data_IF_480126507641
#
_entry.id   IF_480126507641
#
_cell.length_a   1.000
_cell.length_b   1.000
_cell.length_c   1.000
_cell.angle_alpha   90.00
_cell.angle_beta   90.00
_cell.angle_gamma   90.00
#
_symmetry.space_group_name_H-M   'P 1'
#
loop_
_entity.id
_entity.type
_entity.pdbx_description
1 polymer ?
#
# COMPACT_ATOMS: atom_id res chain seq x y z
N UNK A 1 23.37 13.30 6.74
CA UNK A 1 22.30 14.25 6.49
C UNK A 1 21.74 14.16 4.79
N UNK A 2 20.49 13.21 4.92
CA UNK A 2 20.26 12.19 3.92
C UNK A 2 19.04 13.95 2.94
N UNK A 3 18.97 14.23 1.56
CA UNK A 3 18.87 15.11 0.92
C UNK A 3 17.24 14.72 1.11
N UNK A 4 16.60 16.13 0.89
CA UNK A 4 15.43 15.84 0.98
C UNK A 4 14.78 15.23 -0.25
N UNK A 5 13.51 14.10 -0.39
CA UNK A 5 13.71 13.61 -1.48
C UNK A 5 12.95 14.58 -2.44
N UNK A 6 13.46 14.34 -3.71
CA UNK A 6 13.20 14.89 -5.15
C UNK A 6 11.48 15.07 -4.92
N UNK A 7 11.08 16.11 -5.59
CA UNK A 7 9.31 16.00 -5.89
C UNK A 7 9.72 15.54 -7.45
N UNK A 8 9.17 14.58 -8.02
CA UNK A 8 8.99 13.94 -9.73
C UNK A 8 7.57 13.99 -9.67
N UNK A 9 6.80 15.00 -9.72
CA UNK A 9 5.31 15.32 -10.09
C UNK A 9 5.12 14.74 -11.91
N UNK A 10 6.01 14.88 -12.63
CA UNK A 10 6.52 14.13 -14.03
C UNK A 10 6.12 12.48 -14.33
N UNK A 11 7.02 12.41 -13.12
CA UNK A 11 7.16 10.59 -12.99
C UNK A 11 5.86 10.83 -12.80
N UNK A 12 5.12 10.65 -11.94
CA UNK A 12 3.99 10.23 -10.95
C UNK A 12 2.91 10.92 -12.17
N UNK A 13 2.70 11.58 -12.99
CA UNK A 13 1.90 12.07 -14.14
C UNK A 13 2.01 10.59 -15.01
N UNK A 14 3.30 10.65 -15.41
CA UNK A 14 3.83 9.39 -16.69
C UNK A 14 2.89 8.29 -16.10
N UNK A 15 3.61 8.15 -15.08
CA UNK A 15 3.03 6.14 -14.04
C UNK A 15 1.37 5.95 -14.00
N UNK A 16 0.54 7.70 -14.18
CA UNK A 16 -0.84 7.64 -14.01
C UNK A 16 -1.57 7.18 -15.60
N UNK A 17 -0.43 8.10 -16.52
CA UNK A 17 -1.30 8.13 -18.09
C UNK A 17 -0.43 6.75 -18.48
N UNK A 18 0.32 5.87 -18.00
CA UNK A 18 0.57 4.36 -18.31
C UNK A 18 -0.72 3.08 -17.72
N UNK A 19 -1.26 3.96 -17.22
CA UNK A 19 -2.42 2.83 -16.47
C UNK A 19 -3.44 2.58 -17.47
N UNK A 20 -4.03 1.64 -17.73
CA UNK A 20 -5.33 1.63 -18.48
C UNK A 20 -6.58 2.20 -18.15
N UNK A 21 -7.61 2.19 -18.39
CA UNK A 21 -8.48 2.21 -18.16
C UNK A 21 -9.25 1.27 -17.62
N UNK A 22 -10.00 1.16 -16.53
CA UNK A 22 -11.19 2.64 -15.68
C UNK A 22 -9.60 3.22 -14.88
N UNK A 23 -8.58 2.38 -14.51
CA UNK A 23 -7.59 3.02 -13.66
C UNK A 23 -7.19 4.01 -13.90
N UNK A 24 -6.66 4.70 -14.98
CA UNK A 24 -6.35 6.05 -15.32
C UNK A 24 -7.32 7.18 -14.64
N UNK A 25 -8.52 7.24 -15.18
CA UNK A 25 -9.29 8.12 -14.58
C UNK A 25 -9.89 8.26 -13.20
N UNK A 26 -9.66 7.13 -12.65
CA UNK A 26 -9.53 6.95 -11.11
C UNK A 26 -8.17 7.55 -10.48
N UNK A 27 -7.39 7.46 -10.84
CA UNK A 27 -5.60 7.70 -10.27
C UNK A 27 -5.80 9.24 -10.56
N UNK A 28 -6.49 9.94 -11.51
CA UNK A 28 -6.37 11.25 -12.38
C UNK A 28 -7.60 12.32 -10.77
N UNK A 29 -8.79 11.24 -10.42
CA UNK A 29 -9.60 11.91 -9.41
C UNK A 29 -8.84 11.74 -7.65
N UNK A 30 -8.49 10.83 -7.63
CA UNK A 30 -7.24 10.52 -6.70
C UNK A 30 -5.98 11.58 -6.16
N UNK A 31 -5.61 11.44 -7.08
CA UNK A 31 -4.69 12.94 -7.63
C UNK A 31 -4.89 13.93 -7.28
N UNK A 32 -5.84 14.68 -7.69
CA UNK A 32 -6.62 15.83 -7.32
C UNK A 32 -7.12 16.08 -6.01
N UNK A 33 -7.55 14.71 -5.49
CA UNK A 33 -8.42 14.83 -4.07
C UNK A 33 -6.87 15.10 -3.51
N UNK A 34 -6.11 14.18 -3.29
CA UNK A 34 -4.82 14.33 -2.10
C UNK A 34 -3.88 15.34 -2.21
N UNK A 35 -3.98 16.03 -3.44
CA UNK A 35 -3.51 17.47 -3.84
C UNK A 35 -4.13 18.66 -3.26
N UNK A 36 -6.13 18.72 -3.09
CA UNK A 36 -6.10 19.60 -2.49
C UNK A 36 -6.79 18.99 -1.07
N UNK A 37 -6.38 17.97 -0.43
CA UNK A 37 -6.33 17.57 0.71
C UNK A 37 -5.27 17.87 1.25
N UNK A 38 -3.61 17.84 0.79
CA UNK A 38 -2.37 17.72 1.27
C UNK A 38 -1.57 18.78 0.47
N UNK A 39 -1.71 20.03 0.08
CA UNK A 39 -1.23 21.08 -1.20
C UNK A 39 0.05 21.14 -0.44
N UNK A 40 1.05 20.70 0.79
CA UNK A 40 2.17 21.09 1.42
C UNK A 40 2.60 19.69 0.51
N UNK A 41 2.47 18.30 0.59
CA UNK A 41 2.41 17.28 -0.08
C UNK A 41 3.53 16.79 -1.02
N UNK A 42 4.70 16.69 -1.29
CA UNK A 42 5.49 16.65 -2.53
C UNK A 42 4.90 15.34 -3.33
N UNK A 43 5.15 15.21 -4.62
CA UNK A 43 4.54 13.97 -4.97
C UNK A 43 5.97 13.28 -5.60
N UNK A 44 5.56 12.30 -5.62
CA UNK A 44 7.21 11.07 -5.78
C UNK A 44 6.95 9.89 -6.16
N UNK A 45 7.96 9.13 -7.13
CA UNK A 45 7.22 7.60 -7.12
C UNK A 45 8.77 7.24 -6.47
N UNK A 46 7.91 6.49 -5.63
CA UNK A 46 8.39 5.26 -4.41
C UNK A 46 8.39 3.99 -4.75
N UNK A 47 9.28 2.97 -4.54
CA UNK A 47 8.85 1.41 -4.61
C UNK A 47 7.77 1.35 -5.82
N UNK A 48 7.98 1.64 -7.11
CA UNK A 48 6.96 1.65 -8.09
C UNK A 48 5.39 2.72 -8.42
N UNK A 49 5.36 3.47 -7.04
CA UNK A 49 3.96 3.53 -6.88
C UNK A 49 3.97 4.63 -6.65
N UNK A 50 3.04 5.40 -7.08
CA UNK A 50 2.94 7.25 -6.97
C UNK A 50 3.09 7.41 -5.18
N UNK A 51 3.57 8.49 -4.80
CA UNK A 51 3.62 8.21 -2.91
C UNK A 51 3.72 10.03 -3.39
N UNK A 52 2.71 10.24 -2.18
CA UNK A 52 2.80 11.85 -1.23
C UNK A 52 3.41 11.67 -0.15
N UNK A 53 4.66 12.67 0.09
CA UNK A 53 5.29 12.78 1.10
C UNK A 53 5.36 14.38 1.69
N UNK A 54 5.16 14.59 2.84
CA UNK A 54 4.91 15.76 3.56
C UNK A 54 5.76 15.32 4.56
N UNK A 55 7.48 15.76 5.19
CA UNK A 55 7.98 15.44 5.99
C UNK A 55 8.52 13.78 6.81
N UNK A 56 7.07 13.08 6.21
CA UNK A 56 7.26 11.44 6.39
C UNK A 56 6.16 11.22 5.16
N UNK A 57 6.12 10.19 5.19
CA UNK A 57 5.38 9.04 3.81
C UNK A 57 3.79 9.21 4.35
N UNK A 58 2.95 10.23 3.77
CA UNK A 58 1.57 10.32 3.99
C UNK A 58 0.91 9.29 3.09
N UNK A 59 0.58 8.98 1.62
CA UNK A 59 -0.16 8.10 1.17
C UNK A 59 0.58 7.43 -0.35
N UNK A 60 0.46 5.94 0.09
CA UNK A 60 0.81 5.73 -1.98
C UNK A 60 -0.47 4.96 -2.61
N UNK A 61 -0.17 5.12 -4.03
CA UNK A 61 -1.41 4.81 -4.50
C UNK A 61 -0.64 3.88 -5.86
N UNK A 62 -0.85 2.85 -5.68
CA UNK A 62 -1.04 1.90 -6.93
C UNK A 62 -2.08 1.63 -7.86
N UNK A 63 -1.49 1.63 -8.99
CA UNK A 63 -2.69 1.17 -10.48
C UNK A 63 -2.73 -0.44 -10.37
N UNK A 64 -3.55 -0.89 -10.54
CA UNK A 64 -3.85 -2.78 -10.95
C UNK A 64 -5.08 -2.90 -12.22
N UNK A 65 -5.18 -3.80 -12.12
CA UNK A 65 -5.96 -4.17 -13.84
C UNK A 65 -7.40 -3.97 -12.83
N UNK A 66 -7.65 -4.58 -11.77
CA UNK A 66 -9.10 -4.68 -10.88
C UNK A 66 -9.38 -3.79 -9.93
N UNK A 67 -8.52 -2.92 -9.52
CA UNK A 67 -8.74 -2.18 -8.47
C UNK A 67 -7.64 -0.93 -8.45
N UNK A 68 -7.40 0.41 -7.71
CA UNK A 68 -6.67 1.22 -7.12
C UNK A 68 -6.36 0.64 -5.77
N UNK A 69 -4.98 0.56 -5.37
CA UNK A 69 -4.30 0.16 -4.29
C UNK A 69 -4.31 1.80 -3.36
N UNK A 70 -4.94 1.94 -2.66
CA UNK A 70 -4.21 2.94 -1.81
C UNK A 70 -3.68 2.33 -0.56
N UNK A 71 -2.49 2.90 -0.06
CA UNK A 71 -1.88 2.60 1.40
C UNK A 71 -1.84 3.72 2.17
N UNK A 72 -2.59 4.14 3.30
CA UNK A 72 -3.01 4.31 4.64
C UNK A 72 -1.23 4.73 5.18
N UNK A 73 -1.21 2.91 5.62
CA UNK A 73 -0.42 2.63 6.18
C UNK A 73 -1.28 2.12 7.41
N UNK A 74 -0.69 1.14 8.33
CA UNK A 74 -1.77 0.61 9.44
C UNK A 74 -2.63 1.29 10.38
N UNK A 75 -1.65 2.86 10.59
CA UNK A 75 -2.84 3.64 11.63
C UNK A 75 -4.07 4.14 11.23
N UNK A 76 -4.25 4.59 9.68
CA UNK A 76 -5.07 4.97 9.48
C UNK A 76 -6.42 3.72 9.17
N UNK A 77 -5.94 2.54 8.98
CA UNK A 77 -7.12 1.65 9.39
C UNK A 77 -7.39 1.09 10.51
N UNK A 78 -7.00 1.17 11.14
CA UNK A 78 -7.59 1.44 12.33
C UNK A 78 -8.70 2.57 13.09
N UNK A 79 -7.97 3.57 12.59
CA UNK A 79 -8.79 4.89 12.61
C UNK A 79 -9.78 4.88 12.05
N UNK A 80 -10.10 4.15 10.45
CA UNK A 80 -11.04 4.42 10.02
C UNK A 80 -11.82 2.83 9.84
N UNK A 81 -11.86 1.97 11.17
CA UNK A 81 -11.93 0.28 11.09
C UNK A 81 -13.33 0.29 10.52
N UNK A 82 -14.32 1.00 10.93
CA UNK A 82 -15.57 1.19 11.09
C UNK A 82 -16.23 1.31 9.75
N UNK A 83 -15.41 2.72 8.73
CA UNK A 83 -15.74 3.05 7.65
C UNK A 83 -15.30 2.22 6.53
N UNK A 84 -14.50 1.12 6.98
CA UNK A 84 -13.95 0.20 5.93
C UNK A 84 -14.59 -0.97 6.20
N UNK A 85 -15.26 -0.96 6.54
CA UNK A 85 -15.98 -2.17 6.61
C UNK A 85 -16.53 -3.45 5.79
N UNK A 86 -17.01 -2.16 4.59
CA UNK A 86 -17.56 -1.99 3.26
C UNK A 86 -16.72 -2.84 2.37
N UNK A 87 -15.60 -2.40 2.73
CA UNK A 87 -14.16 -2.21 1.42
C UNK A 87 -13.39 -3.28 1.80
N UNK A 88 -12.77 -3.92 0.59
CA UNK A 88 -11.96 -4.68 0.41
C UNK A 88 -10.53 -4.30 1.20
N UNK A 89 -9.74 -4.60 2.51
CA UNK A 89 -8.99 -3.87 3.13
C UNK A 89 -8.42 -4.77 3.63
N UNK A 90 -6.73 -4.37 4.01
CA UNK A 90 -5.75 -5.54 3.95
C UNK A 90 -5.11 -4.29 5.39
N UNK A 91 -4.13 -4.93 6.28
CA UNK A 91 -3.36 -4.28 7.27
C UNK A 91 -2.82 -2.65 7.24
N UNK A 92 -2.75 -2.72 5.99
CA UNK A 92 -2.32 -0.73 5.62
C UNK A 92 -2.80 -0.59 4.51
N UNK A 93 -3.42 -1.40 3.46
CA UNK A 93 -3.76 -0.88 2.35
C UNK A 93 -5.37 -1.34 1.91
N UNK A 94 -6.07 -0.53 1.30
CA UNK A 94 -7.50 -0.57 0.72
C UNK A 94 -7.38 -0.58 -0.29
N UNK A 95 -8.15 -1.47 -0.87
CA UNK A 95 -8.49 -1.74 -2.54
C UNK A 95 -9.91 -1.47 -2.86
N UNK A 96 -9.53 -0.55 -3.96
CA UNK A 96 -10.89 0.37 -4.53
C UNK A 96 -11.02 -0.02 -6.04
N UNK A 97 -11.80 -1.03 -5.93
CA UNK A 97 -12.35 -2.38 -6.87
C UNK A 97 -13.07 -1.30 -7.69
N UNK A 98 -12.73 -1.43 -9.13
CA UNK A 98 -13.31 -0.69 -10.62
C UNK A 98 -14.43 -0.85 -10.58
N UNK A 99 -15.31 -1.70 -10.22
CA UNK A 99 -16.57 -2.35 -9.91
C UNK A 99 -17.47 -1.51 -9.46
N UNK A 100 -16.65 -0.72 -8.12
CA UNK A 100 -17.86 0.11 -7.09
C UNK A 100 -17.14 2.03 -7.16
N UNK A 101 -17.89 2.51 -7.11
CA UNK A 101 -18.03 4.02 -6.88
C UNK A 101 -16.64 4.74 -5.74
N UNK A 102 -16.04 4.74 -6.10
CA UNK A 102 -14.60 5.19 -5.39
C UNK A 102 -15.31 6.14 -4.52
N UNK A 103 -14.76 5.84 -2.90
CA UNK A 103 -15.65 6.48 -1.52
C UNK A 103 -14.90 8.13 -1.75
N UNK A 104 -14.57 8.83 -2.70
CA UNK A 104 -14.18 9.87 -2.34
C UNK A 104 -13.99 10.72 -1.21
N UNK A 105 -14.88 10.97 -0.26
CA UNK A 105 -15.41 11.54 1.10
C UNK A 105 -14.47 10.90 2.01
N UNK A 106 -14.24 9.52 1.76
CA UNK A 106 -13.79 8.53 2.72
C UNK A 106 -11.96 8.53 2.48
N UNK A 107 -11.09 9.08 1.26
CA UNK A 107 -10.34 9.13 1.15
C UNK A 107 -10.08 10.15 1.64
N UNK A 108 -10.51 11.08 1.04
CA UNK A 108 -10.44 12.87 1.94
C UNK A 108 -10.01 12.63 3.02
N UNK A 109 -11.04 11.85 4.30
CA UNK A 109 -10.54 12.46 5.44
C UNK A 109 -9.56 11.25 6.00
N UNK A 110 -8.90 10.08 5.16
CA UNK A 110 -8.27 9.35 5.80
C UNK A 110 -6.78 10.47 5.41
N UNK A 111 -6.59 10.84 4.12
CA UNK A 111 -5.79 11.79 3.32
C UNK A 111 -5.75 13.19 4.30
N UNK A 112 -6.33 13.61 5.54
CA UNK A 112 -5.93 14.84 5.65
C UNK A 112 -5.87 14.43 7.28
N UNK A 113 -6.57 13.10 7.92
CA UNK A 113 -5.83 12.61 9.27
C UNK A 113 -4.20 12.11 9.02
N UNK A 114 -3.96 12.09 7.92
CA UNK A 114 -2.69 11.54 8.12
C UNK A 114 -1.82 13.20 7.72
N UNK A 115 -2.29 13.65 7.39
CA UNK A 115 -1.49 15.69 6.72
C UNK A 115 -1.61 15.78 8.93
N UNK A 116 -2.78 15.42 9.34
CA UNK A 116 -2.89 16.36 10.69
C UNK A 116 -1.52 15.30 11.55
N UNK A 117 -1.39 14.17 11.52
CA UNK A 117 -0.79 13.38 11.91
C UNK A 117 0.67 13.55 11.77
N UNK A 118 1.00 13.82 10.51
CA UNK A 118 2.18 13.89 9.64
C UNK A 118 3.04 15.54 10.75
N UNK A 119 1.98 16.71 10.42
CA UNK A 119 2.70 17.70 11.31
C UNK A 119 2.59 17.69 12.82
N UNK A 120 1.63 17.06 13.29
CA UNK A 120 1.60 16.64 14.68
C UNK A 120 3.32 15.78 15.10
N UNK A 121 3.36 14.54 14.16
CA UNK A 121 4.79 14.34 14.42
C UNK A 121 5.83 14.94 14.00
N UNK A 122 5.68 15.75 13.41
CA UNK A 122 7.08 16.85 13.07
C UNK A 122 7.26 17.58 14.12
N UNK A 123 6.09 17.56 15.43
CA UNK A 123 6.61 18.19 16.58
C UNK A 123 6.83 17.63 17.56
N UNK A 124 6.74 15.88 17.44
CA UNK A 124 7.02 15.23 18.46
C UNK A 124 7.78 13.82 18.11
N UNK A 125 8.79 14.05 17.11
CA UNK A 125 9.47 12.76 17.16
C UNK A 125 11.22 13.49 16.53
N UNK A 126 11.88 13.50 17.56
CA UNK A 126 13.11 13.30 18.51
C UNK A 126 12.67 11.62 18.69
N UNK A 127 12.15 10.27 17.63
CA UNK A 127 12.21 9.15 18.15
C UNK A 127 12.09 8.05 16.46
N UNK A 128 12.83 7.25 16.97
CA UNK A 128 12.64 6.30 15.77
C UNK A 128 11.34 5.27 15.48
N UNK A 129 10.39 5.46 14.90
CA UNK A 129 9.32 4.50 14.95
C UNK A 129 9.49 3.71 13.94
N UNK A 130 10.08 2.57 14.44
CA UNK A 130 10.12 0.94 14.34
C UNK A 130 9.66 0.78 13.12
N UNK A 131 10.72 0.13 11.90
CA UNK A 131 10.06 -1.01 11.09
C UNK A 131 9.16 -2.49 11.74
N UNK A 132 7.71 -2.12 11.11
CA UNK A 132 7.21 -3.59 11.38
C UNK A 132 7.98 -4.82 10.32
N UNK A 133 8.59 -5.37 10.52
CA UNK A 133 8.99 -6.76 9.23
C UNK A 133 7.47 -7.14 8.50
N UNK A 134 7.73 -6.75 7.51
CA UNK A 134 6.83 -7.70 6.86
C UNK A 134 8.12 -8.46 6.37
N UNK A 135 8.01 -9.70 7.00
CA UNK A 135 9.06 -10.62 6.21
C UNK A 135 8.21 -11.49 5.30
N UNK A 136 8.25 -10.62 3.96
CA UNK A 136 8.78 -11.48 2.98
C UNK A 136 9.28 -12.74 2.53
N UNK A 137 8.69 -13.76 3.33
CA UNK A 137 9.40 -15.28 3.51
C UNK A 137 9.44 -15.03 2.10
N UNK A 138 11.05 -15.34 1.80
CA UNK A 138 11.77 -15.53 0.79
C UNK A 138 10.68 -16.94 0.57
N UNK A 139 10.64 -17.20 -0.63
CA UNK A 139 10.51 -18.05 -1.31
C UNK A 139 11.77 -18.45 -1.58
N UNK A 140 12.36 -19.55 -1.44
CA UNK A 140 13.61 -20.08 -1.72
C UNK A 140 13.57 -21.15 -3.00
N UNK A 141 13.43 -20.84 -4.24
CA UNK A 141 13.50 -21.35 -5.24
C UNK A 141 14.93 -22.38 -4.76
N UNK A 142 13.81 -23.44 -5.79
CA UNK A 142 14.76 -24.83 -6.01
C UNK A 142 15.01 -26.23 -5.06
N UNK A 143 14.26 -27.17 -5.45
CA UNK A 143 14.95 -28.41 -5.71
C UNK A 143 14.56 -29.81 -5.16
N UNK A 144 13.78 -30.34 -6.18
CA UNK A 144 13.93 -32.15 -5.63
C UNK A 144 12.52 -32.89 -5.10
N UNK A 145 11.72 -33.06 -6.57
CA UNK A 145 11.10 -34.41 -6.28
C UNK A 145 12.46 -35.50 -6.14
N UNK A 146 11.91 -36.70 -4.99
CA UNK A 146 12.86 -37.94 -5.39
C UNK A 146 11.96 -38.96 -5.48
N UNK A 147 12.77 -39.27 -7.20
CA UNK A 147 11.87 -40.90 -7.06
C UNK A 147 12.33 -41.72 -6.43
N UNK A 148 11.91 -42.40 -5.67
CA UNK A 148 11.91 -44.22 -5.55
C UNK A 148 13.48 -44.63 -4.42
N UNK A 149 12.44 -44.70 -3.22
CA UNK A 149 12.56 -46.51 -3.31
C UNK A 149 12.75 -47.29 -1.92
N UNK A 150 12.06 -48.44 -1.59
CA UNK A 150 12.19 -49.26 -0.96
C UNK A 150 11.47 -49.25 0.61
N UNK A 151 10.46 -50.46 0.64
CA UNK A 151 10.65 -51.38 1.63
C UNK A 151 11.38 -50.94 2.92
N UNK A 152 10.80 -51.35 4.35
CA UNK A 152 11.30 -52.81 4.51
C UNK A 152 9.58 -53.48 5.56
N UNK A 153 10.23 -54.67 5.58
CA UNK A 153 9.01 -56.37 5.73
C UNK A 153 8.49 -56.16 7.01
N UNK A 154 7.75 -57.09 7.26
CA UNK A 154 7.43 -58.00 8.51
C UNK A 154 5.94 -57.91 9.09
N UNK A 155 5.20 -58.43 9.78
CA UNK A 155 4.41 -59.08 10.27
C UNK A 155 3.73 -58.53 11.58
N UNK A 156 2.52 -58.76 12.09
CA UNK A 156 2.07 -60.31 12.72
C UNK A 156 0.63 -60.87 12.36
N UNK A 157 0.82 -62.29 12.16
CA UNK A 157 -0.04 -63.16 12.85
C UNK A 157 -1.16 -63.32 13.36
N UNK A 158 -1.55 -64.37 13.10
CA UNK A 158 -2.93 -65.04 13.01
C UNK A 158 -3.98 -64.91 12.82
N UNK A 159 -5.01 -65.19 12.17
CA UNK A 159 -5.97 -66.40 12.80
C UNK A 159 -6.67 -67.62 11.76
#
# INVERSE_FOLDING_TARGET
>A
MRAPPAADPTAVTAYIDAAAEPARTRLRALRTLIRAAAPAAIERMAYGLATWHQGENLVHLGAFAGHVGLYPGPAAIVAFADELRGLPTSKGAIQLRHERPLPLPLVRRIVRWRVEQATTAAAAKTRPRAKPASKLAARPAGKARPAGKARPAAKPARR
#
